data_IF_352909150839
#
_entry.id   IF_352909150839
#
_cell.length_a   1.000
_cell.length_b   1.000
_cell.length_c   1.000
_cell.angle_alpha   90.00
_cell.angle_beta   90.00
_cell.angle_gamma   90.00
#
_symmetry.space_group_name_H-M   'P 1'
#
loop_
_entity.id
_entity.type
_entity.pdbx_description
1 polymer ?
#
# COMPACT_ATOMS: atom_id res chain seq x y z
N UNK A 1 -1.76 -1.49 -20.04
CA UNK A 1 -1.51 -1.28 -18.69
C UNK A 1 0.17 -1.12 -18.59
N UNK A 2 0.81 -0.43 -18.15
CA UNK A 2 2.22 -1.15 -18.14
C UNK A 2 2.34 -1.69 -17.33
N UNK A 3 2.66 -2.82 -16.00
CA UNK A 3 3.12 -4.03 -15.81
C UNK A 3 2.96 -4.92 -17.02
N UNK A 4 1.78 -5.43 -17.56
CA UNK A 4 1.55 -5.90 -18.90
C UNK A 4 2.65 -5.80 -20.13
N UNK A 5 3.51 -4.35 -20.37
CA UNK A 5 4.43 -4.57 -21.28
C UNK A 5 5.73 -4.56 -20.99
N UNK A 6 6.04 -4.12 -19.71
CA UNK A 6 7.35 -4.43 -18.82
C UNK A 6 7.39 -6.07 -18.80
N UNK A 7 5.94 -6.66 -18.49
CA UNK A 7 6.30 -8.19 -18.79
C UNK A 7 6.77 -8.57 -20.34
N UNK A 8 6.18 -8.07 -21.40
CA UNK A 8 6.55 -8.04 -22.43
C UNK A 8 8.05 -8.28 -22.70
N UNK A 9 8.66 -6.98 -22.44
CA UNK A 9 9.57 -6.54 -22.95
C UNK A 9 10.65 -7.65 -21.92
N UNK A 10 10.31 -8.25 -20.78
CA UNK A 10 11.31 -9.45 -19.97
C UNK A 10 10.48 -10.78 -20.66
N UNK A 11 9.47 -10.78 -21.42
CA UNK A 11 9.39 -11.98 -22.07
C UNK A 11 8.80 -13.54 -21.58
N UNK A 12 8.02 -12.09 -20.14
CA UNK A 12 6.96 -13.37 -19.16
C UNK A 12 5.77 -13.24 -19.95
N UNK A 13 5.22 -14.93 -20.28
CA UNK A 13 4.26 -14.88 -20.92
C UNK A 13 3.18 -15.04 -19.48
N UNK A 14 3.47 -15.54 -18.04
CA UNK A 14 3.17 -15.62 -17.11
C UNK A 14 3.84 -15.30 -15.92
N UNK A 15 3.25 -14.89 -14.70
CA UNK A 15 4.02 -13.81 -13.48
C UNK A 15 3.25 -13.98 -12.55
N UNK A 16 3.28 -13.70 -11.38
CA UNK A 16 2.75 -13.69 -9.95
C UNK A 16 3.28 -12.16 -9.76
N UNK A 17 2.44 -11.47 -8.89
CA UNK A 17 2.36 -10.15 -8.32
C UNK A 17 2.30 -10.12 -7.24
N UNK A 18 2.68 -9.16 -6.27
CA UNK A 18 2.59 -8.89 -5.47
C UNK A 18 2.76 -7.43 -4.72
N UNK A 19 2.02 -6.49 -4.27
CA UNK A 19 2.31 -5.47 -3.50
C UNK A 19 1.83 -4.80 -2.11
N UNK A 20 2.77 -4.08 -1.28
CA UNK A 20 2.99 -3.84 0.12
C UNK A 20 1.77 -2.35 0.16
N UNK A 21 0.92 -2.39 0.96
CA UNK A 21 0.55 -0.63 1.48
C UNK A 21 -0.23 -0.45 0.19
N UNK A 22 0.05 1.01 0.06
CA UNK A 22 -0.22 1.24 -1.31
C UNK A 22 -0.31 0.61 -2.77
N UNK A 23 0.80 -0.64 -2.81
CA UNK A 23 0.87 -1.57 -3.93
C UNK A 23 -0.03 -2.27 -4.10
N UNK A 24 -0.47 -2.78 -3.20
CA UNK A 24 -1.82 -4.30 -3.04
C UNK A 24 -3.06 -3.96 -4.05
N UNK A 25 -3.74 -2.03 -3.88
CA UNK A 25 -4.50 -2.42 -5.29
C UNK A 25 -4.26 -2.34 -6.58
N UNK A 26 -2.93 -2.45 -6.92
CA UNK A 26 -1.96 -2.52 -8.01
C UNK A 26 -1.98 -3.81 -8.56
N UNK A 27 -1.43 -4.48 -6.99
CA UNK A 27 -1.34 -5.59 -7.38
C UNK A 27 -2.70 -6.68 -7.74
N UNK A 28 -4.22 -6.10 -6.89
CA UNK A 28 -5.31 -6.74 -7.25
C UNK A 28 -5.89 -6.47 -8.65
N UNK A 29 -5.65 -5.03 -9.05
CA UNK A 29 -5.44 -4.24 -10.38
C UNK A 29 -5.10 -5.35 -11.54
N UNK A 30 -3.74 -5.94 -11.55
CA UNK A 30 -3.22 -6.63 -12.51
C UNK A 30 -3.75 -8.18 -12.46
N UNK A 31 -4.41 -8.75 -11.50
CA UNK A 31 -5.03 -10.03 -11.16
C UNK A 31 -6.48 -9.61 -11.54
N UNK A 32 -7.16 -8.94 -11.35
CA UNK A 32 -8.53 -8.60 -12.24
C UNK A 32 -8.39 -8.38 -13.50
N UNK A 33 -7.53 -7.40 -14.53
CA UNK A 33 -7.24 -7.58 -15.47
C UNK A 33 -6.53 -8.21 -16.64
N UNK A 34 -5.61 -8.91 -15.68
CA UNK A 34 -4.93 -9.83 -16.86
C UNK A 34 -5.10 -11.05 -16.29
N UNK A 35 -5.58 -11.68 -16.03
CA UNK A 35 -6.01 -13.21 -15.15
C UNK A 35 -5.43 -14.52 -15.89
N UNK A 36 -5.01 -14.05 -17.26
CA UNK A 36 -4.71 -15.18 -18.24
C UNK A 36 -2.84 -15.41 -18.41
N UNK A 37 -2.61 -13.78 -17.33
CA UNK A 37 -0.73 -13.64 -17.41
C UNK A 37 -0.55 -14.06 -15.49
N UNK A 38 -1.75 -13.29 -15.03
CA UNK A 38 -1.38 -13.63 -13.46
C UNK A 38 -1.55 -14.52 -12.99
N UNK A 39 -1.01 -15.21 -12.33
CA UNK A 39 -1.14 -16.50 -12.06
C UNK A 39 -1.20 -16.63 -10.38
N UNK A 40 -0.71 -15.57 -9.56
CA UNK A 40 -1.55 -15.63 -8.31
C UNK A 40 -1.11 -14.01 -8.20
N UNK A 41 -1.79 -13.40 -6.90
CA UNK A 41 -1.50 -12.49 -6.44
C UNK A 41 -1.09 -12.64 -4.67
N UNK A 42 0.32 -11.59 -3.98
CA UNK A 42 -0.20 -11.28 -2.70
C UNK A 42 0.13 -10.16 -2.22
N UNK A 43 -1.14 -9.80 -1.32
CA UNK A 43 -1.18 -7.90 -0.73
C UNK A 43 -0.61 -8.24 0.52
N UNK A 44 0.35 -6.89 1.33
CA UNK A 44 0.49 -7.18 2.79
C UNK A 44 -0.36 -5.72 2.76
N UNK A 45 -0.66 -5.30 3.68
CA UNK A 45 -1.17 -4.60 4.30
C UNK A 45 -1.90 -3.24 3.78
N UNK A 46 -2.63 -4.08 2.98
CA UNK A 46 -3.32 -3.08 1.68
C UNK A 46 -4.48 -2.40 1.61
N UNK A 47 -4.51 -0.55 1.13
CA UNK A 47 -6.03 -0.38 1.47
C UNK A 47 -6.77 -1.32 0.27
N UNK A 48 -8.05 -0.89 1.36
CA UNK A 48 -8.86 -1.97 0.29
C UNK A 48 -9.88 -0.48 -0.52
N UNK A 49 -11.04 -0.82 -0.81
CA UNK A 49 -11.72 0.32 -2.15
C UNK A 49 -12.60 1.06 -1.40
N UNK A 50 -12.38 2.49 -1.46
CA UNK A 50 -13.00 3.50 -0.78
C UNK A 50 -14.66 2.88 -1.44
N UNK A 51 -15.06 3.05 0.00
CA UNK A 51 -16.58 2.79 0.14
C UNK A 51 -17.42 3.07 1.53
N UNK A 52 -17.54 4.52 1.48
CA UNK A 52 -17.82 4.89 2.51
C UNK A 52 -19.45 4.50 3.35
N UNK A 53 -20.06 3.98 2.25
CA UNK A 53 -21.37 4.04 2.63
C UNK A 53 -21.55 2.28 3.04
N UNK A 54 -20.25 1.71 3.13
CA UNK A 54 -20.23 0.17 3.77
C UNK A 54 -19.39 0.08 4.40
N UNK A 55 -18.02 0.83 4.65
CA UNK A 55 -17.35 0.35 5.51
C UNK A 55 -16.77 2.22 6.15
N UNK A 56 -16.34 2.10 7.65
CA UNK A 56 -15.33 3.34 7.69
C UNK A 56 -14.23 3.28 7.23
N UNK A 57 -13.73 4.14 6.19
CA UNK A 57 -12.60 3.77 5.49
C UNK A 57 -11.20 4.12 6.50
N UNK A 58 -11.36 5.20 7.61
CA UNK A 58 -10.62 5.52 8.08
C UNK A 58 -10.70 5.63 9.45
N UNK A 59 -10.89 3.96 9.90
CA UNK A 59 -11.26 3.48 11.38
C UNK A 59 -9.86 3.42 11.65
N UNK A 60 -9.72 3.56 12.66
CA UNK A 60 -8.53 3.77 13.52
C UNK A 60 -7.42 5.11 12.96
N UNK A 61 -7.93 5.59 12.06
CA UNK A 61 -6.62 7.02 12.09
C UNK A 61 -6.69 7.91 12.70
N UNK A 62 -6.15 8.98 12.69
CA UNK A 62 -5.50 9.93 13.54
C UNK A 62 -6.99 10.94 12.89
N UNK A 63 -7.72 11.87 13.90
CA UNK A 63 -7.98 12.46 13.49
C UNK A 63 -7.79 14.07 12.61
N UNK A 64 -6.03 14.34 12.45
CA UNK A 64 -5.28 14.74 11.13
C UNK A 64 -5.88 14.32 9.87
N UNK A 65 -5.53 12.70 9.99
CA UNK A 65 -5.50 12.36 8.63
C UNK A 65 -7.24 12.25 8.33
N UNK A 66 -7.76 11.69 8.95
CA UNK A 66 -9.41 11.76 8.58
C UNK A 66 -10.03 12.71 8.32
N UNK A 67 -9.60 14.23 8.87
CA UNK A 67 -9.57 15.70 7.79
C UNK A 67 -9.39 15.36 6.64
N UNK A 68 -8.33 15.29 6.13
CA UNK A 68 -7.33 15.62 5.29
C UNK A 68 -8.26 14.48 4.44
N UNK A 69 -8.71 13.34 4.18
CA UNK A 69 -9.85 12.79 3.63
C UNK A 69 -10.98 13.74 3.84
N UNK A 70 -11.69 14.14 4.45
CA UNK A 70 -12.93 14.65 4.40
C UNK A 70 -12.95 15.83 3.26
N UNK A 71 -11.81 16.55 3.41
CA UNK A 71 -10.99 17.69 2.70
C UNK A 71 -10.95 17.25 1.29
N UNK A 72 -10.46 16.46 0.94
CA UNK A 72 -10.46 15.82 -0.68
C UNK A 72 -12.05 15.97 -1.21
N UNK A 73 -12.51 15.22 -0.33
CA UNK A 73 -14.06 15.47 -1.35
C UNK A 73 -15.04 16.48 -1.29
N UNK A 74 -14.49 17.55 0.33
CA UNK A 74 -15.32 19.10 0.66
C UNK A 74 -14.63 20.16 -0.23
N UNK A 75 -13.12 20.24 -0.52
CA UNK A 75 -12.59 21.37 -0.54
C UNK A 75 -11.19 20.78 -1.73
N UNK A 76 -11.36 19.91 -2.72
CA UNK A 76 -9.99 18.63 -3.72
C UNK A 76 -8.89 20.12 -3.88
N UNK A 77 -8.95 21.43 -3.96
CA UNK A 77 -8.02 22.28 -4.03
C UNK A 77 -7.04 22.89 -3.08
N UNK A 78 -8.12 22.82 -1.68
CA UNK A 78 -7.29 22.92 -0.35
C UNK A 78 -6.66 21.66 0.30
N UNK A 79 -7.33 20.18 -0.36
CA UNK A 79 -6.57 18.87 -0.14
C UNK A 79 -5.14 19.22 -1.17
N UNK A 80 -5.38 19.92 -2.45
CA UNK A 80 -4.13 19.56 -2.69
C UNK A 80 -3.06 20.41 -2.63
N UNK A 81 -3.66 21.58 -1.66
CA UNK A 81 -2.19 22.46 -1.08
C UNK A 81 -1.66 22.13 0.38
N UNK A 82 -2.99 21.71 0.59
CA UNK A 82 -2.08 20.93 1.99
C UNK A 82 -0.68 19.66 1.66
N UNK A 83 -1.49 18.63 0.60
CA UNK A 83 -0.31 17.77 0.05
C UNK A 83 0.98 18.04 -0.29
N UNK A 84 0.75 19.07 -1.13
CA UNK A 84 2.20 20.09 -1.73
C UNK A 84 2.73 20.09 -0.10
N UNK A 85 2.45 20.78 0.52
CA UNK A 85 3.10 21.64 1.84
C UNK A 85 3.84 19.94 2.79
N UNK A 86 2.73 18.72 2.54
CA UNK A 86 3.23 18.22 3.39
C UNK A 86 4.34 17.49 2.41
N UNK A 87 4.53 17.12 1.40
CA UNK A 87 5.77 16.78 0.28
C UNK A 87 6.81 17.61 0.46
N UNK A 88 6.52 19.00 0.57
CA UNK A 88 7.64 19.72 1.16
C UNK A 88 8.23 19.89 1.91
N UNK A 89 7.29 19.39 3.44
CA UNK A 89 7.83 18.87 4.95
C UNK A 89 8.37 17.48 4.89
N UNK A 90 8.04 17.10 4.15
CA UNK A 90 8.62 15.78 4.11
C UNK A 90 10.19 15.30 3.52
N UNK A 91 10.15 16.49 2.27
CA UNK A 91 11.39 16.68 2.14
C UNK A 91 12.47 16.96 2.94
N UNK A 92 11.89 18.12 3.18
CA UNK A 92 12.97 18.93 4.12
C UNK A 92 13.28 17.99 5.31
N UNK A 93 12.02 17.35 5.79
CA UNK A 93 12.46 16.58 7.35
C UNK A 93 12.87 15.13 7.50
N UNK A 94 12.70 14.31 5.85
CA UNK A 94 12.73 12.86 6.18
C UNK A 94 13.54 12.59 5.29
N UNK A 95 13.90 13.47 4.11
CA UNK A 95 15.49 13.29 3.41
C UNK A 95 16.86 13.04 4.30
N UNK A 96 17.14 12.82 5.27
CA UNK A 96 17.76 12.30 5.69
C UNK A 96 18.26 10.92 6.84
N UNK A 97 18.30 10.29 7.26
CA UNK A 97 18.61 9.43 8.09
C UNK A 97 18.09 10.01 9.57
N UNK A 98 18.54 11.46 9.96
CA UNK A 98 18.08 11.63 11.61
C UNK A 98 17.11 11.85 11.52
N UNK A 99 16.68 12.99 10.52
CA UNK A 99 15.42 13.76 9.65
C UNK A 99 13.90 12.26 9.31
N UNK A 100 14.32 11.22 9.05
CA UNK A 100 13.78 9.80 9.02
C UNK A 100 13.18 9.86 10.69
N UNK A 101 14.27 9.14 11.66
CA UNK A 101 13.99 8.65 13.14
C UNK A 101 13.92 9.79 13.64
N UNK A 102 14.27 10.79 13.71
CA UNK A 102 12.62 11.94 14.33
C UNK A 102 11.76 11.77 14.26
N UNK A 103 10.92 11.79 12.99
CA UNK A 103 9.56 11.71 12.63
C UNK A 103 9.05 10.70 12.96
N UNK A 104 9.53 9.32 13.41
CA UNK A 104 8.79 8.42 12.70
C UNK A 104 9.46 7.33 14.48
N UNK A 105 10.93 7.87 14.87
CA UNK A 105 10.91 7.47 16.11
C UNK A 105 10.38 7.26 17.16
N UNK A 106 9.04 8.24 17.75
CA UNK A 106 8.69 8.29 18.75
C UNK A 106 6.88 7.49 18.46
N UNK A 107 7.06 6.59 17.08
CA UNK A 107 5.93 5.98 17.65
C UNK A 107 6.89 4.85 17.64
N UNK A 108 6.03 3.89 19.13
CA UNK A 108 6.61 2.95 19.60
C UNK A 108 6.69 1.47 18.56
N UNK A 109 6.11 1.60 16.91
CA UNK A 109 6.35 0.66 16.49
C UNK A 109 7.75 0.49 15.25
N UNK A 110 8.49 1.04 15.64
CA UNK A 110 9.90 1.38 15.19
C UNK A 110 10.56 0.71 16.54
N UNK A 111 10.48 -0.75 15.93
CA UNK A 111 11.41 -1.68 17.12
C UNK A 111 13.04 -1.21 16.70
N UNK A 112 13.69 -1.45 18.16
CA UNK A 112 15.32 -1.01 17.47
C UNK A 112 16.07 -1.78 16.67
N UNK A 113 15.89 -2.75 15.75
CA UNK A 113 15.81 -3.26 14.07
C UNK A 113 15.43 -2.41 13.38
N UNK A 114 14.90 -1.57 13.55
CA UNK A 114 15.06 -0.25 12.26
C UNK A 114 15.66 0.38 12.43
N UNK A 115 17.14 -0.01 12.18
CA UNK A 115 18.47 0.39 12.44
C UNK A 115 18.77 1.69 11.47
N UNK A 116 20.05 2.31 11.94
CA UNK A 116 20.56 3.89 10.33
C UNK A 116 20.32 3.61 9.14
N UNK A 117 20.65 2.06 9.02
CA UNK A 117 20.61 1.28 7.34
C UNK A 117 18.98 1.56 7.07
N UNK A 118 18.44 0.80 7.73
CA UNK A 118 16.68 1.07 6.99
C UNK A 118 16.29 2.94 6.99
N UNK A 119 16.67 3.53 8.10
CA UNK A 119 16.70 4.94 8.05
C UNK A 119 17.12 5.29 6.88
N UNK A 120 18.32 4.92 6.32
CA UNK A 120 19.24 5.69 5.02
C UNK A 120 18.48 5.07 3.84
N UNK A 121 17.73 3.85 3.96
CA UNK A 121 16.92 3.61 2.82
C UNK A 121 15.54 4.42 2.82
N UNK A 122 14.74 4.38 3.67
CA UNK A 122 14.01 5.51 3.58
C UNK A 122 13.83 7.15 3.25
N UNK A 123 15.11 7.44 4.08
CA UNK A 123 14.97 8.72 3.95
C UNK A 123 16.09 8.92 1.42
N UNK A 124 16.23 8.20 1.37
CA UNK A 124 16.67 7.95 0.23
C UNK A 124 15.38 7.63 -0.80
N UNK A 125 14.35 7.06 -0.22
CA UNK A 125 13.23 6.78 -1.13
C UNK A 125 12.61 8.07 -0.81
N UNK A 126 12.38 8.70 -0.29
CA UNK A 126 11.76 10.09 -0.17
C UNK A 126 12.37 11.18 -1.11
N UNK A 127 13.84 11.16 -0.99
CA UNK A 127 14.28 12.21 -1.98
C UNK A 127 14.07 11.70 -3.22
N UNK A 128 13.82 10.31 -3.80
CA UNK A 128 13.62 9.69 -5.13
C UNK A 128 12.34 10.64 -5.32
N UNK A 129 11.44 9.86 -4.72
CA UNK A 129 10.06 10.13 -4.80
C UNK A 129 9.61 11.57 -5.21
N UNK A 130 10.22 11.91 -4.50
CA UNK A 130 10.10 13.65 -4.32
C UNK A 130 10.87 14.55 -5.67
N UNK A 131 11.55 13.84 -6.07
CA UNK A 131 13.14 14.31 -7.07
C UNK A 131 12.22 15.06 -8.28
N UNK A 132 11.16 14.62 -8.29
CA UNK A 132 10.34 15.81 -9.99
C UNK A 132 9.15 16.16 -9.10
N UNK A 133 8.81 16.34 -7.75
CA UNK A 133 8.17 17.16 -7.48
C UNK A 133 6.89 15.98 -6.70
N UNK A 134 5.78 16.55 -6.25
CA UNK A 134 4.98 15.49 -5.65
C UNK A 134 3.92 15.24 -6.25
N UNK A 135 3.74 15.31 -7.35
CA UNK A 135 2.43 15.64 -8.52
C UNK A 135 2.31 13.56 -8.55
N UNK A 136 3.13 12.78 -8.63
CA UNK A 136 2.92 11.52 -8.66
C UNK A 136 2.63 10.52 -7.24
N UNK A 137 2.75 11.21 -6.09
CA UNK A 137 2.37 11.16 -4.82
C UNK A 137 1.41 11.57 -4.46
N UNK A 138 0.89 12.31 -4.96
CA UNK A 138 -0.62 12.60 -5.25
C UNK A 138 -1.48 11.72 -5.76
N UNK A 139 -0.80 11.74 -7.50
CA UNK A 139 -1.78 10.87 -8.18
C UNK A 139 -2.06 9.39 -7.46
N UNK A 140 -0.90 8.58 -7.00
CA UNK A 140 -1.36 7.16 -6.47
C UNK A 140 -2.43 7.61 -5.25
N UNK A 141 -2.03 8.21 -4.16
CA UNK A 141 -2.45 8.83 -3.11
C UNK A 141 -4.57 8.96 -3.71
N UNK A 142 -4.52 9.78 -4.79
CA UNK A 142 -6.01 10.16 -5.39
C UNK A 142 -6.37 8.40 -5.79
N UNK A 143 -5.63 7.84 -6.32
CA UNK A 143 -5.74 6.17 -6.76
C UNK A 143 -6.14 5.22 -5.73
N UNK A 144 -5.70 5.74 -4.81
CA UNK A 144 -6.35 4.37 -3.83
C UNK A 144 -7.85 5.00 -3.07
N UNK A 145 -8.36 6.27 -2.85
CA UNK A 145 -9.56 7.16 -2.56
C UNK A 145 -10.35 7.30 -3.80
N UNK A 146 -10.51 7.29 -4.69
CA UNK A 146 -11.26 7.09 -5.79
C UNK A 146 -11.36 5.98 -6.47
N UNK A 147 -12.72 5.30 -7.22
CA UNK A 147 -13.12 4.40 -7.78
C UNK A 147 -11.99 3.81 -8.69
N UNK A 148 -11.52 2.17 -8.34
CA UNK A 148 -10.60 1.58 -9.12
C UNK A 148 -10.73 1.36 -10.33
N UNK A 149 -11.85 1.07 -10.77
CA UNK A 149 -12.46 1.15 -11.96
C UNK A 149 -12.69 -0.68 -12.37
N UNK A 150 -12.49 -1.59 -11.35
CA UNK A 150 -12.21 -3.01 -11.39
C UNK A 150 -12.91 -3.58 -9.97
N UNK A 151 -13.83 -4.52 -9.96
CA UNK A 151 -14.59 -5.86 -9.15
C UNK A 151 -13.42 -6.92 -8.89
N UNK A 152 -12.88 -6.38 -7.17
CA UNK A 152 -12.35 -7.62 -6.95
C UNK A 152 -13.07 -8.77 -6.55
N UNK A 153 -14.40 -9.07 -6.60
CA UNK A 153 -15.34 -9.87 -6.75
C UNK A 153 -15.29 -10.58 -8.04
N UNK A 154 -14.50 -9.91 -9.13
CA UNK A 154 -14.43 -10.50 -10.23
C UNK A 154 -12.76 -11.11 -10.08
N UNK A 155 -11.96 -11.32 -9.37
CA UNK A 155 -10.71 -12.53 -9.19
C UNK A 155 -11.14 -13.72 -9.22
N UNK A 156 -10.59 -14.34 -9.98
CA UNK A 156 -10.73 -16.03 -10.01
C UNK A 156 -9.00 -16.64 -10.08
N UNK A 157 -8.51 -15.60 -9.62
CA UNK A 157 -6.74 -16.37 -9.38
C UNK A 157 -6.41 -16.52 -7.87
N UNK A 158 -5.75 -17.61 -7.24
CA UNK A 158 -5.40 -17.84 -6.06
C UNK A 158 -4.72 -16.18 -5.57
N UNK A 159 -5.14 -15.59 -4.46
CA UNK A 159 -4.78 -14.37 -3.83
C UNK A 159 -4.75 -14.87 -1.75
N UNK A 160 -3.27 -14.34 -1.88
CA UNK A 160 -2.94 -14.13 -0.33
C UNK A 160 -2.71 -12.92 0.01
N UNK A 161 -3.52 -12.73 1.32
CA UNK A 161 -3.32 -11.74 1.73
C UNK A 161 -3.04 -11.47 3.34
N UNK A 162 -2.00 -10.91 3.82
CA UNK A 162 -1.61 -10.40 5.10
C UNK A 162 -1.55 -9.39 5.70
N UNK A 163 -2.10 -8.91 6.75
CA UNK A 163 -2.51 -7.66 7.01
C UNK A 163 -2.33 -7.44 8.99
N UNK A 164 -1.49 -7.04 9.11
CA UNK A 164 -1.28 -6.77 10.43
C UNK A 164 -2.47 -6.25 11.82
N UNK A 165 -3.03 -6.50 12.81
CA UNK A 165 -3.55 -6.54 13.63
C UNK A 165 -3.49 -4.97 14.19
N UNK A 166 -1.75 -4.99 14.51
CA UNK A 166 -1.79 -3.40 15.10
C UNK A 166 -1.44 -2.38 14.05
N UNK A 167 -1.67 -2.36 12.76
CA UNK A 167 -1.35 -1.59 11.82
C UNK A 167 -2.07 -0.60 11.36
N UNK A 168 -1.58 0.67 11.93
CA UNK A 168 -1.85 1.96 12.41
C UNK A 168 -2.12 3.06 11.09
N UNK A 169 -0.85 2.44 9.99
CA UNK A 169 -1.20 3.10 8.85
C UNK A 169 -2.28 3.03 8.15
N UNK A 170 -2.35 1.74 8.19
CA UNK A 170 -3.88 1.13 6.87
C UNK A 170 -4.24 -0.40 7.95
N UNK A 171 -5.34 0.49 9.14
CA UNK A 171 -5.93 -0.35 9.33
C UNK A 171 -6.73 -1.57 9.16
N UNK A 172 -6.93 -2.72 9.82
CA UNK A 172 -7.65 -3.86 9.67
C UNK A 172 -8.47 -4.16 9.09
N UNK A 173 -9.12 -3.47 9.50
CA UNK A 173 -10.60 -2.67 8.81
C UNK A 173 -10.44 -3.37 7.31
N UNK A 174 -9.47 -2.72 6.49
CA UNK A 174 -9.21 -2.74 5.34
C UNK A 174 -9.05 -4.40 4.80
N UNK A 175 -7.81 -4.90 5.55
CA UNK A 175 -7.57 -6.27 5.09
C UNK A 175 -8.94 -7.40 4.97
N UNK A 176 -9.69 -6.86 6.45
CA UNK A 176 -11.07 -7.60 6.78
C UNK A 176 -12.02 -7.46 5.23
N UNK A 177 -11.56 -5.99 5.04
CA UNK A 177 -13.21 -5.85 3.77
C UNK A 177 -12.41 -6.19 2.79
N UNK A 178 -11.10 -6.17 1.99
CA UNK A 178 -10.35 -7.36 0.96
C UNK A 178 -11.05 -8.53 0.94
N UNK A 179 -10.68 -9.33 2.33
CA UNK A 179 -10.78 -10.43 2.58
C UNK A 179 -12.22 -10.96 2.29
N UNK A 180 -13.35 -10.23 2.63
CA UNK A 180 -14.41 -9.94 2.15
C UNK A 180 -14.99 -10.09 0.45
N UNK A 181 -14.44 -9.80 0.21
CA UNK A 181 -14.72 -8.98 -1.67
C UNK A 181 -14.04 -10.42 -2.37
N UNK A 182 -13.04 -10.28 -1.66
CA UNK A 182 -11.89 -11.54 -3.13
C UNK A 182 -12.53 -13.10 -2.56
N UNK A 183 -12.94 -13.75 -3.78
CA UNK A 183 -13.56 -15.15 -3.75
C UNK A 183 -12.46 -15.68 -3.32
N UNK A 184 -11.38 -15.54 -3.82
CA UNK A 184 -10.13 -16.41 -3.81
C UNK A 184 -8.83 -16.29 -2.78
N UNK A 185 -9.58 -15.74 -1.96
CA UNK A 185 -8.50 -15.11 -0.97
C UNK A 185 -7.93 -16.09 0.28
N UNK A 186 -6.75 -16.21 0.71
CA UNK A 186 -6.48 -16.48 1.75
C UNK A 186 -5.61 -15.48 2.28
N UNK A 187 -6.45 -15.68 3.63
CA UNK A 187 -6.06 -14.26 4.62
C UNK A 187 -5.58 -14.44 6.11
N UNK A 188 -4.08 -14.03 6.84
CA UNK A 188 -3.83 -13.94 8.10
C UNK A 188 -3.63 -12.88 8.32
N UNK A 189 -4.17 -12.36 9.52
CA UNK A 189 -4.18 -11.77 10.73
C UNK A 189 -3.33 -11.55 11.95
N UNK A 190 -1.93 -11.60 11.64
CA UNK A 190 -1.24 -11.91 12.59
C UNK A 190 -1.35 -10.89 14.22
N UNK A 191 -0.79 -10.86 14.73
CA UNK A 191 -0.39 -9.35 15.85
C UNK A 191 1.06 -8.61 15.67
N UNK A 192 1.13 -7.80 14.33
CA UNK A 192 1.85 -7.39 13.91
C UNK A 192 1.51 -6.00 13.27
N UNK A 193 2.64 -4.91 13.04
CA UNK A 193 2.65 -3.50 12.53
C UNK A 193 2.46 -3.58 11.11
N UNK A 194 2.01 -2.32 10.54
CA UNK A 194 2.24 -1.95 9.46
C UNK A 194 3.74 -2.56 8.38
N UNK A 195 4.63 -2.54 9.15
CA UNK A 195 6.36 -2.56 8.87
C UNK A 195 6.60 -3.96 8.95
N UNK A 196 6.50 -4.62 10.01
CA UNK A 196 6.52 -5.89 10.41
C UNK A 196 6.47 -7.09 9.51
N UNK A 197 4.55 -7.08 9.09
CA UNK A 197 3.97 -7.28 8.51
C UNK A 197 4.94 -8.33 7.09
N UNK A 198 5.13 -7.22 6.58
CA UNK A 198 6.16 -7.83 5.20
C UNK A 198 7.05 -8.38 5.38
N UNK A 199 8.27 -7.71 6.01
CA UNK A 199 9.04 -8.09 6.76
C UNK A 199 9.24 -10.01 7.50
N UNK A 200 8.36 -10.03 8.21
CA UNK A 200 8.38 -11.22 8.37
C UNK A 200 8.54 -12.70 8.08
N UNK A 201 7.02 -11.81 6.95
CA UNK A 201 6.40 -13.08 5.80
C UNK A 201 6.21 -12.98 4.54
N UNK A 202 7.52 -12.08 4.01
CA UNK A 202 7.88 -12.10 2.68
C UNK A 202 8.37 -13.39 2.19
N UNK A 203 8.93 -14.04 3.02
CA UNK A 203 9.99 -15.10 2.37
C UNK A 203 8.60 -16.12 2.08
N UNK A 204 7.78 -16.30 2.80
CA UNK A 204 6.63 -17.41 2.97
C UNK A 204 5.77 -16.60 2.07
N UNK A 205 5.18 -15.76 1.71
CA UNK A 205 4.68 -15.26 0.49
C UNK A 205 5.59 -15.96 -0.69
N UNK A 206 6.42 -15.63 -0.50
CA UNK A 206 7.46 -16.05 -2.48
C UNK A 206 7.14 -17.26 -2.53
N UNK A 207 7.20 -18.11 -1.23
CA UNK A 207 6.75 -19.33 -1.64
C UNK A 207 5.77 -20.38 -2.37
N UNK A 208 4.89 -19.51 -1.48
CA UNK A 208 3.15 -19.33 -1.68
C UNK A 208 3.89 -19.24 -3.10
N UNK A 209 3.83 -18.04 -3.41
CA UNK A 209 3.79 -17.52 -4.95
C UNK A 209 4.97 -18.47 -6.18
N UNK A 210 5.57 -18.65 -5.66
CA UNK A 210 6.15 -19.59 -6.29
C UNK A 210 5.69 -21.46 -6.74
N UNK A 211 4.99 -21.80 -5.61
CA UNK A 211 4.31 -22.91 -5.80
C UNK A 211 2.91 -22.84 -6.60
N UNK A 212 2.15 -21.74 -7.28
CA UNK A 212 1.09 -21.99 -8.01
C UNK A 212 1.65 -21.64 -9.43
N UNK A 213 3.10 -22.09 -10.14
CA UNK A 213 3.63 -22.15 -11.18
C UNK A 213 2.74 -23.21 -12.41
#
# INVERSE_FOLDING_TARGET
METGMVADQLGLQRFAVWGFSGGGPYALACATTMPERVIAACVFASPAPYAPAEFDYAEGWSDGARQELQRYFTDRKSARANWRQDAETMLANCSSPEGWLRRWGDQAELDAAHSREVAEYLAAHVRESLANGDQGWWDDWVSLIEPWGFDLAGIRIPVLLWHGTRDRNMPVAHGHRIAKLVPTIEAHFPDEDHTTIEDNHRLEAYDWLTSRQ
#
